data_IF_023573349434
#
_entry.id   IF_023573349434
#
_cell.length_a   1.000
_cell.length_b   1.000
_cell.length_c   1.000
_cell.angle_alpha   90.00
_cell.angle_beta   90.00
_cell.angle_gamma   90.00
#
_symmetry.space_group_name_H-M   'P 1'
#
loop_
_entity.id
_entity.type
_entity.pdbx_description
1 polymer ?
#
# COMPACT_ATOMS: atom_id res chain seq x y z
N UNK A 1 25.25 -20.64 5.90
CA UNK A 1 24.06 -20.89 6.75
C UNK A 1 22.84 -20.59 6.19
N UNK A 2 22.25 -21.40 5.21
CA UNK A 2 20.93 -21.36 4.49
C UNK A 2 20.04 -20.61 4.80
N UNK A 3 18.89 -19.40 4.49
CA UNK A 3 17.87 -19.55 4.95
C UNK A 3 17.18 -19.49 3.67
N UNK A 4 15.99 -20.08 3.69
CA UNK A 4 14.98 -20.49 2.67
C UNK A 4 14.06 -19.20 2.22
N UNK A 5 14.20 -18.48 1.63
CA UNK A 5 13.31 -17.51 1.65
C UNK A 5 12.10 -17.66 0.47
N UNK A 6 11.20 -18.08 0.73
CA UNK A 6 10.08 -18.34 -0.49
C UNK A 6 9.90 -17.09 -0.97
N UNK A 7 10.26 -17.00 -2.33
CA UNK A 7 9.52 -15.83 -2.77
C UNK A 7 8.21 -15.92 -3.57
N UNK A 8 7.60 -14.71 -3.53
CA UNK A 8 6.99 -13.78 -4.66
C UNK A 8 6.80 -12.46 -4.20
N UNK A 9 7.66 -11.95 -3.82
CA UNK A 9 7.67 -10.33 -4.20
C UNK A 9 7.72 -10.09 -5.28
N UNK A 10 7.16 -9.51 -6.41
CA UNK A 10 7.80 -8.67 -7.67
C UNK A 10 8.36 -7.50 -7.04
N UNK A 11 9.16 -7.30 -6.43
CA UNK A 11 10.28 -6.59 -6.44
C UNK A 11 11.77 -7.12 -6.05
N UNK A 12 12.18 -6.83 -7.98
CA UNK A 12 12.70 -7.32 -8.21
C UNK A 12 14.05 -6.31 -7.49
N UNK A 13 14.92 -6.54 -6.39
CA UNK A 13 16.75 -6.54 -6.25
C UNK A 13 17.09 -6.77 -4.85
N UNK A 14 18.18 -7.55 -4.84
CA UNK A 14 18.96 -7.75 -3.96
C UNK A 14 19.12 -6.36 -2.66
N UNK A 15 19.01 -5.95 -2.07
CA UNK A 15 19.41 -5.45 -0.84
C UNK A 15 20.54 -4.93 -0.50
N UNK A 16 21.51 -4.10 -1.29
CA UNK A 16 22.63 -3.15 -1.05
C UNK A 16 21.87 -1.64 -1.39
N UNK A 17 20.67 -1.29 -1.91
CA UNK A 17 19.81 -0.72 -2.25
C UNK A 17 20.23 0.89 -1.16
N UNK A 18 21.45 1.84 -1.41
CA UNK A 18 21.76 2.99 -1.15
C UNK A 18 20.23 3.81 -0.68
N UNK A 19 20.01 3.97 0.17
CA UNK A 19 18.79 5.01 0.61
C UNK A 19 18.01 6.38 -0.35
N UNK A 20 19.05 6.72 -0.87
CA UNK A 20 18.89 7.60 -2.17
C UNK A 20 17.82 7.15 -3.66
N UNK A 21 17.54 5.54 -3.67
CA UNK A 21 17.00 5.02 -4.70
C UNK A 21 15.43 5.33 -3.97
N UNK A 22 15.11 5.40 -3.14
CA UNK A 22 14.09 5.58 -2.89
C UNK A 22 13.04 6.97 -3.16
N UNK A 23 13.96 7.87 -3.18
CA UNK A 23 13.22 9.45 -3.39
C UNK A 23 12.71 9.89 -4.79
N UNK A 24 12.66 9.28 -5.72
CA UNK A 24 12.42 9.10 -7.22
C UNK A 24 11.48 7.90 -7.45
N UNK A 25 10.91 6.95 -6.34
CA UNK A 25 9.89 5.94 -6.50
C UNK A 25 8.87 6.66 -6.57
N UNK A 26 8.22 6.42 -7.76
CA UNK A 26 6.32 6.63 -8.32
C UNK A 26 5.45 5.50 -7.93
N UNK A 27 5.69 4.22 -8.12
CA UNK A 27 4.86 3.25 -7.82
C UNK A 27 5.82 2.31 -6.66
N UNK A 28 4.57 1.53 -6.04
CA UNK A 28 5.17 0.56 -4.94
C UNK A 28 4.71 -0.78 -4.96
N UNK A 29 5.10 -1.91 -4.97
CA UNK A 29 4.43 -2.70 -4.71
C UNK A 29 4.78 -3.76 -3.89
N UNK A 30 4.03 -3.94 -2.70
CA UNK A 30 4.38 -4.67 -1.62
C UNK A 30 3.81 -6.27 -1.53
N UNK A 31 4.32 -7.23 -1.25
CA UNK A 31 4.24 -8.41 -0.38
C UNK A 31 4.21 -9.01 0.74
N UNK A 32 3.59 -9.60 1.90
CA UNK A 32 3.95 -10.30 2.83
C UNK A 32 5.67 -8.85 3.58
N UNK A 33 5.02 -7.87 3.52
CA UNK A 33 6.65 -6.98 4.34
C UNK A 33 6.07 -6.93 5.80
N UNK A 34 7.41 -7.18 6.21
CA UNK A 34 7.06 -6.51 7.66
C UNK A 34 7.01 -5.36 8.16
N UNK A 35 6.66 -4.91 9.38
CA UNK A 35 6.66 -3.01 9.73
C UNK A 35 7.83 -2.76 9.54
N UNK A 36 8.69 -3.00 10.28
CA UNK A 36 9.64 -1.83 9.87
C UNK A 36 10.27 -1.48 8.05
N UNK A 37 10.24 -2.72 7.36
CA UNK A 37 10.26 -2.89 5.86
C UNK A 37 9.31 -1.74 5.28
N UNK A 38 8.20 -1.83 5.56
CA UNK A 38 6.94 -1.12 5.27
C UNK A 38 7.56 0.20 5.54
N UNK A 39 7.60 0.85 6.96
CA UNK A 39 7.88 1.99 7.72
C UNK A 39 9.51 2.99 6.48
N UNK A 40 10.06 1.83 6.57
CA UNK A 40 11.36 2.77 6.00
C UNK A 40 11.18 2.51 4.28
N UNK A 41 10.43 2.10 3.84
CA UNK A 41 9.52 1.96 2.30
C UNK A 41 9.10 3.50 2.21
N UNK A 42 8.00 3.46 2.85
CA UNK A 42 6.92 4.67 2.59
C UNK A 42 7.77 5.98 3.54
N UNK A 43 8.51 6.02 3.96
CA UNK A 43 8.89 7.40 4.81
C UNK A 43 10.18 7.71 3.62
N UNK A 44 10.99 6.47 2.69
CA UNK A 44 11.36 7.09 1.79
C UNK A 44 11.48 7.25 0.42
N UNK A 45 9.86 7.18 0.07
CA UNK A 45 9.12 6.83 -0.84
C UNK A 45 8.53 8.41 -1.40
N UNK A 46 8.88 9.34 -1.54
CA UNK A 46 8.88 11.02 -1.62
C UNK A 46 8.03 11.50 -2.38
N UNK A 47 7.96 10.74 -3.46
CA UNK A 47 7.30 10.80 -4.85
C UNK A 47 5.94 9.70 -5.38
N UNK A 48 5.65 8.65 -4.46
CA UNK A 48 5.16 7.97 -4.31
C UNK A 48 3.67 8.01 -5.02
N UNK A 49 3.13 7.60 -6.02
CA UNK A 49 1.45 8.03 -6.71
C UNK A 49 0.72 6.85 -6.74
N UNK A 50 1.69 5.48 -6.53
CA UNK A 50 0.70 4.58 -6.49
C UNK A 50 1.78 3.34 -5.49
N UNK A 51 0.21 3.16 -4.60
CA UNK A 51 0.60 2.20 -3.47
C UNK A 51 0.33 0.95 -3.52
N UNK A 52 0.56 -0.12 -3.79
CA UNK A 52 0.28 -1.71 -3.90
C UNK A 52 0.55 -2.23 -2.48
N UNK A 53 -0.29 -2.51 -2.27
CA UNK A 53 0.06 -3.86 -0.28
C UNK A 53 -1.05 -4.80 -0.87
N UNK A 54 -0.06 -5.88 -0.63
CA UNK A 54 -0.79 -7.54 -0.87
C UNK A 54 -0.25 -8.13 0.53
N UNK A 55 -1.21 -8.57 1.21
CA UNK A 55 -0.87 -9.58 2.82
C UNK A 55 0.06 -8.87 3.26
N UNK A 56 -0.48 -7.37 3.17
CA UNK A 56 0.57 -6.24 4.73
C UNK A 56 -0.54 -6.29 5.78
N UNK A 57 -0.23 -7.64 6.03
CA UNK A 57 -1.08 -8.08 7.69
C UNK A 57 -0.15 -6.87 9.05
N UNK A 58 0.52 -6.46 8.71
CA UNK A 58 1.61 -5.40 9.70
C UNK A 58 1.09 -3.90 9.43
N UNK A 59 0.06 -3.67 8.74
CA UNK A 59 -0.45 -2.56 8.51
C UNK A 59 -1.74 -2.47 8.94
N UNK A 60 -1.60 -2.19 10.48
CA UNK A 60 -2.79 -1.97 11.48
C UNK A 60 -2.86 -0.29 11.63
N UNK A 61 -4.00 0.44 11.90
CA UNK A 61 -4.47 1.30 12.07
C UNK A 61 -3.31 2.26 12.79
N UNK A 62 -2.44 1.65 13.87
CA UNK A 62 -1.39 1.69 14.57
C UNK A 62 -0.19 2.47 14.23
N UNK A 63 -0.21 1.36 12.79
CA UNK A 63 1.36 1.86 11.99
C UNK A 63 0.52 2.62 11.01
N UNK A 64 -0.17 2.53 10.34
CA UNK A 64 -0.55 3.98 9.57
C UNK A 64 -0.40 5.42 10.29
N UNK A 65 -1.02 5.34 11.44
CA UNK A 65 -1.15 6.44 11.89
C UNK A 65 0.39 7.13 12.14
N UNK A 66 1.34 6.16 12.61
CA UNK A 66 2.85 6.03 12.89
C UNK A 66 3.78 6.40 11.02
N UNK A 67 3.00 5.83 10.29
CA UNK A 67 3.38 6.12 9.02
C UNK A 67 3.27 7.75 8.46
N UNK A 68 1.86 8.29 8.73
CA UNK A 68 1.09 9.17 8.19
C UNK A 68 1.43 10.43 9.04
N UNK A 69 1.77 10.29 10.42
CA UNK A 69 2.91 11.11 10.94
C UNK A 69 4.07 11.38 10.24
N UNK A 70 4.79 10.68 9.91
CA UNK A 70 6.37 10.85 9.19
C UNK A 70 6.13 11.14 7.59
N UNK A 71 4.79 10.75 6.94
CA UNK A 71 4.67 10.60 5.63
C UNK A 71 3.41 10.66 5.36
N UNK A 72 2.74 12.15 4.86
CA UNK A 72 1.71 12.15 4.92
C UNK A 72 0.81 11.67 3.24
N UNK A 73 1.69 11.18 2.68
CA UNK A 73 1.46 10.34 1.26
C UNK A 73 0.73 11.48 0.20
N UNK A 74 1.04 12.39 0.49
CA UNK A 74 0.24 13.81 -0.30
C UNK A 74 0.68 13.32 -1.73
N UNK A 75 1.39 12.72 -2.06
CA UNK A 75 1.44 12.68 -3.49
C UNK A 75 0.81 11.47 -3.98
N UNK A 76 0.55 10.41 -3.49
CA UNK A 76 -0.37 9.28 -3.39
C UNK A 76 -1.52 9.24 -4.14
N UNK A 77 -2.36 8.98 -5.73
CA UNK A 77 -2.88 9.09 -6.31
C UNK A 77 -3.75 7.74 -6.16
N UNK A 78 -2.81 6.17 -6.47
CA UNK A 78 -3.51 5.49 -5.76
C UNK A 78 -3.36 4.49 -4.99
N UNK A 79 -3.96 4.02 -4.42
CA UNK A 79 -3.78 3.15 -2.96
C UNK A 79 -5.09 2.09 -3.30
N UNK A 80 -4.40 0.35 -3.02
CA UNK A 80 -4.61 -0.70 -3.79
C UNK A 80 -3.77 -1.41 -2.36
N UNK A 81 -5.14 -2.03 -1.38
CA UNK A 81 -4.75 -2.60 -0.52
C UNK A 81 -5.69 -4.08 -0.21
N UNK A 82 -4.48 -5.41 -0.34
CA UNK A 82 -5.55 -6.63 -0.35
C UNK A 82 -5.05 -6.98 1.04
N UNK A 83 -5.89 -7.33 1.52
CA UNK A 83 -5.35 -8.44 2.99
C UNK A 83 -4.66 -7.85 4.00
N UNK A 84 -4.77 -6.78 5.01
CA UNK A 84 -4.24 -5.95 5.74
C UNK A 84 -4.78 -6.01 7.05
N UNK A 85 -4.30 -5.31 8.36
CA UNK A 85 -4.36 -5.57 9.61
C UNK A 85 -5.54 -4.24 9.67
N UNK A 86 -5.88 -2.97 8.69
CA UNK A 86 -6.65 -2.36 9.15
C UNK A 86 -8.30 -2.21 9.38
N UNK A 87 -8.59 -1.53 10.63
CA UNK A 87 -10.22 -1.65 10.75
C UNK A 87 -10.93 -0.52 9.80
N UNK A 88 -12.42 -0.28 9.67
CA UNK A 88 -13.01 0.68 9.48
C UNK A 88 -12.49 2.44 9.38
N UNK A 89 -12.47 2.48 10.59
CA UNK A 89 -11.54 3.50 10.91
C UNK A 89 -10.44 4.02 10.69
N UNK A 90 -9.36 3.36 10.36
CA UNK A 90 -8.10 2.94 9.52
C UNK A 90 -8.49 3.40 8.26
N UNK A 91 -8.85 2.79 7.41
CA UNK A 91 -9.14 2.74 6.02
C UNK A 91 -9.92 4.27 5.74
N UNK A 92 -10.75 5.17 6.85
CA UNK A 92 -11.12 6.19 6.74
C UNK A 92 -9.99 6.76 6.91
N UNK A 93 -9.35 7.20 8.10
CA UNK A 93 -8.22 7.89 7.99
C UNK A 93 -7.14 7.96 7.03
N UNK A 94 -6.69 7.05 6.30
CA UNK A 94 -5.68 6.98 5.24
C UNK A 94 -6.48 7.57 4.19
N UNK A 95 -7.49 7.36 3.67
CA UNK A 95 -8.28 8.15 2.83
C UNK A 95 -8.54 9.13 2.93
N UNK A 96 -8.54 9.68 4.08
CA UNK A 96 -9.04 11.53 4.15
C UNK A 96 -7.42 12.10 4.95
N UNK A 97 -6.56 11.53 4.77
CA UNK A 97 -4.83 12.29 4.37
C UNK A 97 -4.69 12.27 3.47
N UNK A 98 -4.85 11.20 2.73
CA UNK A 98 -4.75 11.22 1.19
C UNK A 98 -4.97 12.34 0.46
N UNK A 99 -4.92 13.41 0.40
CA UNK A 99 -5.09 14.67 -0.02
C UNK A 99 -5.68 14.50 -1.70
N UNK A 100 -4.29 14.19 -2.29
CA UNK A 100 -4.76 13.75 -3.54
C UNK A 100 -5.28 12.39 -4.32
N UNK A 101 -5.82 11.28 -3.53
CA UNK A 101 -5.86 10.43 -3.73
C UNK A 101 -7.39 10.34 -4.80
N UNK A 102 -6.87 9.34 -5.28
CA UNK A 102 -8.01 9.58 -7.17
C UNK A 102 -8.99 8.26 -7.13
N UNK A 103 -8.20 7.34 -6.62
CA UNK A 103 -8.69 5.80 -6.80
C UNK A 103 -7.98 5.01 -5.65
N UNK A 104 -9.14 4.09 -5.34
CA UNK A 104 -9.02 3.22 -4.07
C UNK A 104 -8.85 1.66 -4.24
N UNK A 105 -8.15 0.75 -4.18
CA UNK A 105 -8.97 -0.94 -4.52
C UNK A 105 -8.69 -1.33 -2.96
N UNK A 106 -9.90 -2.04 -2.66
CA UNK A 106 -9.82 -2.75 -1.33
C UNK A 106 -10.52 -4.22 -1.61
N UNK A 107 -9.28 -5.77 -1.01
CA UNK A 107 -10.19 -6.50 -1.28
C UNK A 107 -9.60 -7.73 -0.10
N UNK A 108 -10.96 -8.75 -0.09
CA UNK A 108 -10.81 -9.29 0.75
C UNK A 108 -10.82 -8.36 2.78
N UNK A 109 -12.03 -7.05 2.39
CA UNK A 109 -12.41 -6.84 3.54
C UNK A 109 -13.59 -7.03 4.41
N UNK A 110 -14.11 -7.56 5.45
CA UNK A 110 -14.84 -8.17 5.86
C UNK A 110 -16.28 -6.92 5.31
N UNK A 111 -17.49 -7.49 5.08
CA UNK A 111 -18.73 -6.93 5.04
C UNK A 111 -18.93 -5.56 5.10
N UNK A 112 -18.69 -5.13 5.72
CA UNK A 112 -18.79 -4.00 6.71
C UNK A 112 -17.85 -2.62 5.66
N UNK A 113 -16.87 -3.28 5.40
CA UNK A 113 -16.14 -2.42 4.88
C UNK A 113 -16.21 -1.50 3.79
N UNK A 114 -17.26 -2.54 3.09
CA UNK A 114 -17.65 -2.08 1.44
C UNK A 114 -18.54 -1.10 1.25
N UNK A 115 -19.40 -0.94 2.82
CA UNK A 115 -20.70 0.23 3.05
C UNK A 115 -19.36 1.71 3.08
N UNK A 116 -17.75 1.81 3.56
CA UNK A 116 -16.63 2.89 3.26
C UNK A 116 -16.49 3.15 2.24
N UNK A 117 -16.49 2.65 0.97
CA UNK A 117 -16.10 3.18 0.19
C UNK A 117 -17.39 3.24 -0.63
N UNK A 118 -18.81 2.86 -0.75
CA UNK A 118 -19.79 3.56 -1.29
C UNK A 118 -19.77 4.73 -0.25
N UNK A 119 -19.99 4.83 1.19
CA UNK A 119 -20.36 5.82 1.76
C UNK A 119 -19.52 7.38 1.24
N UNK A 120 -18.52 6.85 0.47
CA UNK A 120 -17.67 7.98 -0.14
C UNK A 120 -17.37 7.84 -1.24
N UNK A 121 -18.40 7.62 -2.42
CA UNK A 121 -18.54 7.23 -3.29
C UNK A 121 -17.65 7.47 -4.59
N UNK A 122 -16.49 6.12 -3.78
CA UNK A 122 -15.32 5.79 -4.80
C UNK A 122 -15.60 4.93 -6.03
N UNK A 123 -15.31 4.71 -7.08
CA UNK A 123 -15.07 3.53 -8.19
C UNK A 123 -14.37 2.31 -7.34
N UNK A 124 -15.27 1.80 -6.70
CA UNK A 124 -13.98 0.30 -6.22
C UNK A 124 -13.97 -0.42 -7.29
N UNK A 125 -12.63 -0.17 -7.93
CA UNK A 125 -11.85 -1.09 -8.94
C UNK A 125 -11.89 -2.07 -8.04
N UNK A 126 -12.11 -3.39 -8.55
CA UNK A 126 -11.74 -5.02 -7.69
C UNK A 126 -10.45 -4.96 -8.18
N UNK A 127 -10.00 -5.45 -7.09
CA UNK A 127 -8.33 -5.34 -6.82
C UNK A 127 -7.60 -6.58 -8.31
N UNK A 128 -8.64 -7.89 -7.90
CA UNK A 128 -8.25 -8.69 -9.41
C UNK A 128 -8.20 -7.64 -10.48
N UNK A 129 -9.40 -6.77 -10.90
CA UNK A 129 -9.11 -6.23 -12.35
C UNK A 129 -7.91 -5.05 -12.27
N UNK A 130 -7.40 -4.26 -11.00
CA UNK A 130 -6.32 -3.76 -11.14
C UNK A 130 -5.08 -4.36 -11.64
N UNK A 131 -5.70 -5.24 -10.96
CA UNK A 131 -3.57 -6.02 -11.03
C UNK A 131 -3.79 -6.85 -12.22
N UNK A 132 -4.72 -7.21 -12.50
CA UNK A 132 -4.73 -7.94 -14.05
C UNK A 132 -4.69 -6.86 -15.14
N UNK A 133 -4.67 -5.43 -14.64
CA UNK A 133 -4.85 -4.01 -15.94
C UNK A 133 -3.56 -3.75 -15.64
N UNK A 134 -2.52 -3.70 -14.52
CA UNK A 134 -1.45 -3.09 -14.36
C UNK A 134 -0.13 -3.84 -14.24
N UNK A 135 -0.34 -5.35 -14.60
CA UNK A 135 0.54 -6.21 -14.21
C UNK A 135 0.75 -6.93 -16.41
N UNK A 136 -0.02 -5.92 -16.79
CA UNK A 136 0.05 -6.44 -18.01
C UNK A 136 0.77 -5.11 -18.55
N UNK A 137 2.00 -4.55 -18.43
CA UNK A 137 3.06 -3.86 -18.33
C UNK A 137 4.51 -4.15 -18.32
N UNK A 138 4.83 -5.02 -19.17
CA UNK A 138 6.65 -5.47 -19.63
C UNK A 138 7.14 -6.44 -18.47
#
# INVERSE_FOLDING_TARGET
>A
MHLHLGCSAIVQWDIEADSNNFRQLEKLMVREVDKESLVYLLRNSLKLKELLLVEALCLDDTLLHKILEKNSLCHVNTIAVYVCGLSREGLKELIQKCVNLERVAFANLDADMTTVAEDLKWDIISIHSYITKNLLVI
#
